data_IF_778427933376
#
_entry.id   IF_778427933376
#
_cell.length_a   1.000
_cell.length_b   1.000
_cell.length_c   1.000
_cell.angle_alpha   90.00
_cell.angle_beta   90.00
_cell.angle_gamma   90.00
#
_symmetry.space_group_name_H-M   'P 1'
#
loop_
_entity.id
_entity.type
_entity.pdbx_description
1 polymer ?
#
# COMPACT_ATOMS: atom_id res chain seq x y z
N UNK A 1 1.89 60.06 -9.55
CA UNK A 1 1.28 59.25 -8.81
C UNK A 1 1.32 57.74 -8.96
N UNK A 2 2.08 57.27 -8.31
CA UNK A 2 2.70 55.64 -8.39
C UNK A 2 1.81 54.73 -8.43
N UNK A 3 1.06 53.87 -9.36
CA UNK A 3 0.09 52.92 -9.11
C UNK A 3 0.57 51.80 -8.51
N UNK A 4 0.44 51.23 -7.64
CA UNK A 4 0.93 50.03 -7.11
C UNK A 4 0.00 49.14 -7.40
N UNK A 5 1.09 48.31 -8.52
CA UNK A 5 0.13 46.89 -9.02
C UNK A 5 0.62 45.71 -7.81
N UNK A 6 -0.55 45.91 -7.11
CA UNK A 6 -0.27 44.07 -6.07
C UNK A 6 -0.42 42.97 -6.83
N UNK A 7 0.68 42.27 -6.80
CA UNK A 7 1.07 40.79 -7.80
C UNK A 7 0.57 39.83 -6.58
N UNK A 8 -0.96 39.38 -6.46
CA UNK A 8 -1.15 38.36 -5.82
C UNK A 8 -0.78 37.05 -6.41
N UNK A 9 0.26 36.51 -6.29
CA UNK A 9 0.53 35.31 -6.39
C UNK A 9 0.09 34.35 -5.72
N UNK A 10 -1.06 33.75 -6.01
CA UNK A 10 -1.96 32.68 -4.92
C UNK A 10 -0.85 31.93 -5.77
N UNK A 11 0.21 30.79 -5.30
CA UNK A 11 0.95 29.57 -5.28
C UNK A 11 -0.34 28.65 -4.83
N UNK A 12 -0.76 28.16 -5.78
CA UNK A 12 -1.50 26.63 -5.67
C UNK A 12 -0.91 25.46 -5.05
N UNK A 13 -0.49 25.77 -3.75
CA UNK A 13 0.37 24.54 -2.99
C UNK A 13 -0.51 23.26 -3.72
N UNK A 14 0.15 22.72 -4.63
CA UNK A 14 0.20 21.15 -5.05
C UNK A 14 0.59 20.30 -3.68
N UNK A 15 -0.77 19.75 -2.58
CA UNK A 15 -0.73 19.05 -1.73
C UNK A 15 0.26 18.07 -2.33
N UNK A 16 1.59 17.34 -2.82
CA UNK A 16 2.21 16.12 -2.72
C UNK A 16 2.06 15.22 -1.25
N UNK A 17 0.42 15.14 -1.23
CA UNK A 17 -0.32 13.95 0.12
C UNK A 17 0.92 12.51 -0.09
N UNK A 18 1.73 13.01 1.07
CA UNK A 18 2.35 11.94 1.28
C UNK A 18 2.43 10.79 1.73
N UNK A 19 2.29 9.67 0.28
CA UNK A 19 1.56 8.38 0.78
C UNK A 19 2.22 7.66 1.91
N UNK A 20 1.28 6.78 2.89
CA UNK A 20 1.29 6.34 4.26
C UNK A 20 2.77 5.22 4.00
N UNK A 21 3.83 5.47 4.78
CA UNK A 21 5.00 4.45 5.02
C UNK A 21 4.69 3.78 6.38
N UNK A 22 4.89 1.96 6.00
CA UNK A 22 4.96 1.13 6.90
C UNK A 22 6.01 0.62 6.96
N UNK A 23 6.66 0.13 8.27
CA UNK A 23 7.51 -0.52 8.57
C UNK A 23 7.21 -2.41 8.26
N UNK A 24 7.59 -2.79 7.34
CA UNK A 24 7.57 -4.53 7.53
C UNK A 24 8.85 -5.01 7.93
N UNK A 25 8.60 -6.05 8.94
CA UNK A 25 9.98 -7.09 9.92
C UNK A 25 9.75 -8.31 8.69
N UNK A 26 10.69 -8.62 8.16
CA UNK A 26 10.65 -10.10 7.81
C UNK A 26 12.10 -11.21 7.91
N UNK A 27 12.22 -11.88 8.48
CA UNK A 27 13.20 -12.61 8.81
C UNK A 27 14.20 -11.80 9.40
N UNK A 28 13.90 -10.77 10.35
CA UNK A 28 14.88 -9.99 11.08
C UNK A 28 15.31 -8.64 10.08
N UNK A 29 15.10 -8.51 8.71
CA UNK A 29 15.11 -7.78 7.88
C UNK A 29 14.43 -6.95 8.46
N UNK A 30 14.28 -5.40 8.50
CA UNK A 30 13.39 -4.45 8.21
C UNK A 30 13.28 -3.38 6.75
N UNK A 31 12.39 -3.29 6.11
CA UNK A 31 11.96 -2.49 5.15
C UNK A 31 11.15 -1.70 5.01
N UNK A 32 11.04 -0.35 4.66
CA UNK A 32 9.87 0.42 4.42
C UNK A 32 9.02 0.04 3.08
N UNK A 33 7.88 -0.01 3.50
CA UNK A 33 7.24 -0.20 2.75
C UNK A 33 5.98 1.47 2.28
N UNK A 34 6.32 2.28 0.99
CA UNK A 34 4.86 2.69 0.50
C UNK A 34 3.75 2.50 0.06
N UNK A 35 2.55 2.92 0.69
CA UNK A 35 1.22 2.53 0.65
C UNK A 35 0.48 3.47 -0.28
N UNK A 36 0.03 2.65 -1.13
CA UNK A 36 -0.91 3.76 -2.19
C UNK A 36 -2.10 4.51 -1.55
N UNK A 37 -2.34 5.18 -2.19
CA UNK A 37 -3.61 5.95 -1.35
C UNK A 37 -5.12 4.94 -1.72
N UNK A 38 -5.01 4.44 -1.38
CA UNK A 38 -6.62 3.13 -1.78
C UNK A 38 -7.11 3.22 0.01
N UNK A 39 -8.69 2.86 -0.23
CA UNK A 39 -9.29 2.40 0.89
C UNK A 39 -8.52 1.02 1.71
N UNK A 40 -8.43 0.01 1.02
CA UNK A 40 -7.44 -1.34 1.24
C UNK A 40 -6.11 -1.22 1.44
N UNK A 41 -5.57 -0.09 1.24
CA UNK A 41 -4.60 0.36 2.42
C UNK A 41 -4.59 1.15 3.87
N UNK A 42 -5.92 2.07 3.55
CA UNK A 42 -6.22 2.74 5.04
C UNK A 42 -6.69 1.38 5.83
N UNK A 43 -7.46 0.43 5.25
CA UNK A 43 -7.78 -0.47 6.08
C UNK A 43 -6.86 -1.45 6.69
N UNK A 44 -5.44 -1.69 5.65
CA UNK A 44 -4.69 -2.59 6.21
C UNK A 44 -3.70 -2.01 7.25
N UNK A 45 -3.62 -0.52 7.37
CA UNK A 45 -2.99 0.24 7.76
C UNK A 45 -3.98 0.27 9.42
N UNK A 46 -4.62 0.46 9.43
CA UNK A 46 -5.83 0.45 10.27
C UNK A 46 -5.90 -1.14 11.44
N UNK A 47 -5.49 -2.03 10.84
CA UNK A 47 -5.05 -3.32 11.34
C UNK A 47 -3.33 -3.28 12.26
N UNK A 48 -2.52 -2.36 11.83
CA UNK A 48 -1.65 -2.45 12.69
C UNK A 48 -1.77 -2.32 14.23
N UNK A 49 -0.70 -2.43 15.11
CA UNK A 49 0.29 -3.91 14.50
C UNK A 49 -0.30 -4.89 14.18
N UNK A 50 0.07 -5.46 12.91
CA UNK A 50 -0.21 -6.65 12.76
C UNK A 50 0.94 -7.84 12.58
N UNK A 51 0.36 -9.63 12.61
CA UNK A 51 1.76 -10.06 12.84
C UNK A 51 1.14 -11.18 11.88
N UNK A 52 1.94 -11.69 10.76
CA UNK A 52 0.98 -12.94 10.01
C UNK A 52 2.26 -13.90 9.86
N UNK A 53 2.06 -14.97 9.46
CA UNK A 53 2.71 -16.13 9.32
C UNK A 53 2.82 -15.68 7.98
N UNK A 54 3.94 -16.04 6.62
CA UNK A 54 4.62 -16.40 5.63
C UNK A 54 4.43 -17.62 5.39
N UNK A 55 3.95 -17.98 3.80
CA UNK A 55 4.16 -18.98 3.60
C UNK A 55 4.54 -18.79 2.35
N UNK A 56 6.04 -19.64 1.60
CA UNK A 56 6.31 -19.59 0.02
C UNK A 56 5.05 -20.44 -0.98
N UNK A 57 5.20 -19.80 -2.00
CA UNK A 57 4.25 -19.49 -2.78
C UNK A 57 5.01 -19.60 -4.48
N UNK A 58 4.86 -20.93 -4.68
CA UNK A 58 5.54 -20.95 -6.42
C UNK A 58 7.09 -20.97 -6.13
N UNK A 59 8.12 -20.44 -5.07
CA UNK A 59 9.33 -20.10 -5.10
C UNK A 59 9.20 -18.58 -5.37
N UNK A 60 8.23 -17.92 -5.60
CA UNK A 60 8.31 -15.96 -6.26
C UNK A 60 7.48 -15.29 -4.68
N UNK A 61 6.96 -15.80 -4.71
CA UNK A 61 6.03 -15.09 -3.71
C UNK A 61 6.10 -15.60 -1.87
N UNK A 62 6.18 -14.45 -1.26
CA UNK A 62 5.15 -14.77 0.63
C UNK A 62 4.35 -14.38 0.36
N UNK A 63 3.01 -15.12 0.98
CA UNK A 63 1.79 -15.23 0.83
C UNK A 63 1.33 -15.11 2.36
N UNK A 64 0.29 -14.26 2.66
CA UNK A 64 -0.32 -14.35 4.21
C UNK A 64 -1.90 -14.10 4.18
N UNK A 65 -2.47 -14.85 4.72
CA UNK A 65 -4.06 -14.16 5.01
C UNK A 65 -4.16 -13.17 5.82
N UNK A 66 -5.17 -12.64 5.60
CA UNK A 66 -5.38 -11.63 6.82
C UNK A 66 -6.46 -11.91 7.52
N UNK A 67 -6.20 -11.34 9.07
CA UNK A 67 -7.50 -11.90 10.07
C UNK A 67 -8.75 -11.23 9.03
N UNK A 68 -8.85 -9.96 8.76
CA UNK A 68 -10.14 -9.68 8.02
C UNK A 68 -9.83 -9.27 6.45
N UNK A 69 -10.87 -9.63 5.63
CA UNK A 69 -10.26 -8.96 4.04
C UNK A 69 -10.88 -7.63 4.58
N UNK A 70 -9.65 -7.22 3.24
CA UNK A 70 -10.11 -6.22 2.80
C UNK A 70 -10.83 -5.67 1.97
N UNK A 71 -11.69 -4.26 1.42
CA UNK A 71 -12.26 -4.15 0.60
C UNK A 71 -11.41 -3.86 -1.03
N UNK A 72 -11.56 -4.58 -1.40
CA UNK A 72 -10.71 -4.31 -3.28
C UNK A 72 -12.21 -4.20 -3.91
N UNK A 73 -13.09 -3.66 -3.43
CA UNK A 73 -14.44 -3.47 -4.88
C UNK A 73 -14.08 -2.15 -5.69
N UNK A 74 -13.51 -2.41 -7.24
CA UNK A 74 -13.42 -1.49 -7.99
C UNK A 74 -11.77 -1.20 -8.05
N UNK A 75 -11.17 -2.25 -7.34
CA UNK A 75 -9.57 -2.23 -7.67
C UNK A 75 -9.06 -2.95 -9.20
N UNK A 76 -7.88 -1.60 -9.70
CA UNK A 76 -7.53 -2.18 -11.07
C UNK A 76 -7.25 -3.29 -11.20
N UNK A 77 -7.12 -3.99 -12.64
CA UNK A 77 -6.37 -5.05 -12.66
C UNK A 77 -4.69 -4.65 -12.60
N UNK A 78 -3.84 -5.17 -11.38
CA UNK A 78 -2.70 -5.32 -11.26
C UNK A 78 -1.18 -6.21 -11.73
N UNK A 79 -0.36 -5.49 -12.19
CA UNK A 79 0.76 -6.33 -12.65
C UNK A 79 1.61 -6.16 -11.74
N UNK A 80 1.93 -7.30 -10.75
CA UNK A 80 2.93 -6.98 -9.78
C UNK A 80 4.43 -7.35 -10.46
N UNK A 81 5.11 -6.13 -9.47
CA UNK A 81 6.78 -6.06 -10.14
C UNK A 81 7.53 -6.80 -9.03
N UNK A 82 9.30 -6.74 -8.90
CA UNK A 82 10.19 -7.59 -7.77
C UNK A 82 10.05 -6.85 -6.23
N UNK A 83 9.52 -7.05 -4.94
CA UNK A 83 9.42 -6.25 -4.08
C UNK A 83 8.22 -5.37 -3.78
N UNK A 84 7.20 -5.85 -4.60
CA UNK A 84 5.74 -5.29 -4.39
C UNK A 84 4.61 -6.12 -3.40
N UNK A 85 4.44 -5.25 -2.14
CA UNK A 85 3.21 -5.55 -1.41
C UNK A 85 2.10 -5.58 -1.86
N UNK A 86 1.12 -6.65 -1.97
CA UNK A 86 -0.35 -6.22 -2.98
C UNK A 86 -1.17 -7.34 -2.13
N UNK A 87 -2.19 -6.85 -2.56
CA UNK A 87 -3.30 -7.58 -1.97
C UNK A 87 -4.13 -8.47 -2.97
N UNK A 88 -4.36 -9.31 -2.75
CA UNK A 88 -5.23 -10.59 -3.82
C UNK A 88 -6.54 -11.04 -3.37
N UNK A 89 -7.41 -10.60 -4.13
CA UNK A 89 -8.77 -11.55 -3.51
C UNK A 89 -9.33 -12.11 -4.99
N UNK A 90 -9.18 -13.04 -5.15
CA UNK A 90 -9.83 -13.79 -6.19
C UNK A 90 -11.00 -14.37 -5.87
N UNK A 91 -12.39 -13.64 -6.56
CA UNK A 91 -13.28 -14.18 -6.33
C UNK A 91 -14.44 -13.52 -5.44
N UNK A 92 -14.09 -12.39 -5.08
CA UNK A 92 -14.93 -11.79 -4.12
C UNK A 92 -15.12 -12.48 -3.03
N UNK A 93 -13.60 -11.94 -2.29
CA UNK A 93 -13.45 -11.98 -0.92
C UNK A 93 -13.63 -13.37 0.14
N UNK A 94 -13.67 -14.46 -0.60
CA UNK A 94 -13.83 -15.65 -0.05
C UNK A 94 -12.37 -16.15 0.93
N UNK A 95 -11.22 -15.73 -0.01
CA UNK A 95 -9.82 -16.25 0.69
C UNK A 95 -8.82 -15.18 0.25
N UNK A 96 -8.72 -13.97 1.17
CA UNK A 96 -8.23 -12.99 0.83
C UNK A 96 -6.43 -13.05 1.33
N UNK A 97 -5.10 -12.96 0.48
CA UNK A 97 -4.43 -12.93 1.02
C UNK A 97 -3.98 -11.76 0.77
N UNK A 98 -2.75 -11.06 1.50
CA UNK A 98 -1.20 -10.54 1.48
C UNK A 98 -0.30 -11.60 0.44
N UNK A 99 0.34 -10.61 -0.80
CA UNK A 99 1.52 -10.98 -1.17
C UNK A 99 1.99 -10.42 -0.93
N UNK A 100 3.55 -10.59 -1.00
CA UNK A 100 5.11 -9.84 -1.08
C UNK A 100 5.73 -10.37 -2.18
N UNK A 101 6.00 -9.69 -3.69
CA UNK A 101 6.72 -10.09 -4.17
C UNK A 101 8.16 -10.30 -3.79
N UNK A 102 8.52 -12.21 -4.04
CA UNK A 102 10.11 -12.07 -3.17
C UNK A 102 10.97 -12.03 -4.11
N UNK A 103 12.11 -11.05 -4.17
CA UNK A 103 12.73 -11.04 -4.92
C UNK A 103 13.84 -9.73 -3.67
N UNK A 104 13.82 -9.81 -2.52
CA UNK A 104 14.24 -9.22 -0.86
C UNK A 104 15.63 -10.13 -0.64
#
# INVERSE_FOLDING_TARGET
>A
MKKFIFFMVLTLGVAMSAGEVIKLKFNNIQTLVDMEESEASKEFIAMLPLSLKFSDYANKEKIANLPTPLTAKGSQYYTPQIGDLFYFSPWGNRCPSVLLSCHL
#
